data_IF_280667453453
#
_entry.id   IF_280667453453
#
_cell.length_a   1.000
_cell.length_b   1.000
_cell.length_c   1.000
_cell.angle_alpha   90.00
_cell.angle_beta   90.00
_cell.angle_gamma   90.00
#
_symmetry.space_group_name_H-M   'P 1'
#
loop_
_entity.id
_entity.type
_entity.pdbx_description
1 polymer ?
#
# COMPACT_ATOMS: atom_id res chain seq x y z
N UNK A 1 4.73 19.68 0.18
CA UNK A 1 4.73 18.25 0.99
C UNK A 1 3.36 18.24 1.17
N UNK A 2 2.67 16.55 1.46
CA UNK A 2 1.61 16.34 1.49
C UNK A 2 1.51 15.59 2.86
N UNK A 3 -0.07 16.35 3.40
CA UNK A 3 0.03 16.12 5.18
C UNK A 3 -0.22 14.97 5.37
N UNK A 4 -0.62 13.84 4.65
CA UNK A 4 -0.67 12.90 4.32
C UNK A 4 0.61 11.73 4.64
N UNK A 5 1.96 12.17 3.86
CA UNK A 5 3.06 11.21 3.72
C UNK A 5 3.79 11.92 5.09
N UNK A 6 3.63 13.26 6.15
CA UNK A 6 4.58 12.99 7.45
C UNK A 6 3.67 12.35 7.89
N UNK A 7 2.23 12.33 8.52
CA UNK A 7 1.58 11.46 9.38
C UNK A 7 1.58 9.94 9.33
N UNK A 8 2.00 9.79 8.57
CA UNK A 8 2.31 8.27 7.92
C UNK A 8 3.67 7.83 8.58
N UNK A 9 4.94 8.83 8.50
CA UNK A 9 6.15 8.65 8.91
C UNK A 9 6.00 8.62 10.41
N UNK A 10 6.02 9.62 11.00
CA UNK A 10 5.99 9.59 12.52
C UNK A 10 5.37 8.38 13.08
N UNK A 11 4.31 8.03 12.45
CA UNK A 11 2.99 6.84 13.09
C UNK A 11 3.74 5.51 12.82
N UNK A 12 5.00 5.10 11.59
CA UNK A 12 5.59 3.96 11.54
C UNK A 12 6.77 4.48 12.29
N UNK A 13 7.57 5.39 12.38
CA UNK A 13 8.27 5.53 13.63
C UNK A 13 8.37 5.26 14.93
N UNK A 14 6.99 5.49 15.54
CA UNK A 14 6.51 5.57 16.76
C UNK A 14 6.14 4.08 17.11
N UNK A 15 5.66 3.17 16.35
CA UNK A 15 4.86 1.93 16.61
C UNK A 15 5.78 0.77 16.75
N UNK A 16 6.99 0.92 15.99
CA UNK A 16 8.06 -0.40 16.03
C UNK A 16 7.37 -1.20 14.89
N UNK A 17 7.73 -1.42 14.20
CA UNK A 17 7.44 -2.12 12.76
C UNK A 17 6.91 -3.43 13.22
N UNK A 18 6.06 -4.10 13.97
CA UNK A 18 6.11 -5.41 14.43
C UNK A 18 4.54 -6.20 14.87
N UNK A 19 4.38 -7.42 13.62
CA UNK A 19 3.15 -7.64 14.10
C UNK A 19 3.14 -8.69 14.57
N UNK A 20 2.17 -8.54 15.80
CA UNK A 20 2.31 -9.74 17.02
C UNK A 20 1.25 -10.83 16.68
N UNK A 21 0.18 -10.40 15.67
CA UNK A 21 -0.87 -11.28 15.48
C UNK A 21 -2.01 -10.82 14.36
N UNK A 22 -2.13 -11.94 13.61
CA UNK A 22 -2.73 -11.86 12.15
C UNK A 22 -4.04 -11.28 12.43
N UNK A 23 -4.49 -11.56 13.49
CA UNK A 23 -6.15 -11.44 14.03
C UNK A 23 -6.47 -10.80 15.32
N UNK A 24 -5.45 -9.59 15.42
CA UNK A 24 -5.26 -8.84 16.48
C UNK A 24 -6.11 -7.35 15.55
N UNK A 25 -6.30 -6.18 17.05
CA UNK A 25 -6.41 -4.58 16.26
C UNK A 25 -5.80 -4.70 15.40
N UNK A 26 -6.26 -4.29 13.89
CA UNK A 26 -5.09 -3.49 13.11
C UNK A 26 -5.26 -1.69 13.40
N UNK A 27 -3.87 -1.31 13.57
CA UNK A 27 -3.58 0.23 13.90
C UNK A 27 -3.32 0.87 12.68
N UNK A 28 -2.34 0.12 11.35
CA UNK A 28 -1.91 0.94 10.58
C UNK A 28 -1.94 -0.49 9.16
N UNK A 29 -1.42 -0.16 8.37
CA UNK A 29 -2.11 -1.02 6.99
C UNK A 29 -1.45 -0.18 5.55
N UNK A 30 -0.67 -1.13 5.24
CA UNK A 30 0.41 -0.17 4.13
C UNK A 30 -0.83 -0.89 3.00
N UNK A 31 -0.76 0.01 1.44
CA UNK A 31 -1.47 -0.34 0.53
C UNK A 31 -1.08 -0.34 -0.52
N UNK A 32 -1.44 -0.95 -1.69
CA UNK A 32 -0.86 -0.35 -2.97
C UNK A 32 -2.04 -0.28 -4.13
N UNK A 33 -2.13 0.84 -4.68
CA UNK A 33 -3.48 1.49 -5.11
C UNK A 33 -2.60 0.78 -6.43
N UNK A 34 -3.47 -0.28 -7.59
CA UNK A 34 -2.94 -0.39 -9.00
C UNK A 34 -2.91 0.74 -9.89
N UNK A 35 -2.23 0.59 -10.91
CA UNK A 35 -1.96 1.97 -11.94
C UNK A 35 -1.40 1.64 -13.36
N UNK A 36 -0.80 2.27 -14.14
CA UNK A 36 -0.26 2.02 -15.11
C UNK A 36 0.37 0.55 -15.57
N UNK A 37 0.79 0.14 -14.79
CA UNK A 37 1.20 -1.49 -14.37
C UNK A 37 0.34 -2.34 -15.09
N UNK A 38 -1.00 -2.12 -14.60
CA UNK A 38 -2.06 -3.29 -15.29
C UNK A 38 -2.06 -3.14 -16.76
N UNK A 39 -1.72 -1.39 -17.43
CA UNK A 39 -2.04 -1.61 -18.87
C UNK A 39 -0.84 -2.69 -19.79
N UNK A 40 0.02 -3.16 -19.08
CA UNK A 40 1.24 -3.63 -19.68
C UNK A 40 0.81 -5.45 -19.39
N UNK A 41 -0.41 -5.60 -18.81
CA UNK A 41 -1.16 -7.18 -18.83
C UNK A 41 -1.77 -7.44 -20.62
N UNK A 42 -1.22 -8.40 -20.77
CA UNK A 42 -1.85 -9.06 -22.10
C UNK A 42 -2.18 -10.04 -22.41
N UNK A 43 -2.81 -10.64 -22.97
CA UNK A 43 -3.69 -12.25 -23.07
C UNK A 43 -2.12 -13.13 -22.53
N UNK A 44 -1.38 -12.93 -23.55
CA UNK A 44 0.25 -13.81 -23.49
C UNK A 44 1.18 -13.54 -22.49
N UNK A 45 1.04 -12.57 -21.69
CA UNK A 45 1.66 -12.84 -20.38
C UNK A 45 0.77 -12.90 -19.18
N UNK A 46 -0.46 -12.85 -19.69
CA UNK A 46 -0.95 -13.11 -17.89
C UNK A 46 -0.36 -14.17 -17.10
N UNK A 47 -0.57 -14.95 -17.60
CA UNK A 47 -0.26 -16.33 -16.75
C UNK A 47 0.86 -16.28 -15.99
N UNK A 48 1.95 -15.58 -16.75
CA UNK A 48 3.17 -15.51 -16.23
C UNK A 48 3.05 -14.36 -15.05
N UNK A 49 2.57 -13.84 -15.49
CA UNK A 49 2.15 -12.66 -14.58
C UNK A 49 1.39 -13.02 -12.99
N UNK A 50 0.64 -14.39 -13.20
CA UNK A 50 -0.15 -14.67 -12.18
C UNK A 50 -0.98 -13.91 -11.87
N UNK A 51 -1.94 -13.42 -13.15
CA UNK A 51 -3.59 -12.89 -12.97
C UNK A 51 -4.01 -14.40 -13.64
N UNK A 52 -5.54 -14.12 -13.27
CA UNK A 52 -6.19 -15.59 -13.95
C UNK A 52 -7.55 -14.62 -14.88
N UNK A 53 -7.34 -13.15 -15.08
CA UNK A 53 -8.06 -12.36 -15.82
C UNK A 53 -7.63 -11.35 -16.25
N UNK A 54 -7.84 -10.37 -16.88
CA UNK A 54 -7.28 -8.88 -17.38
C UNK A 54 -7.99 -8.13 -16.38
N UNK A 55 -8.07 -7.41 -15.36
CA UNK A 55 -9.02 -6.86 -15.00
C UNK A 55 -9.33 -5.23 -15.42
N UNK A 56 -10.32 -5.06 -15.03
CA UNK A 56 -10.92 -3.71 -15.07
C UNK A 56 -10.63 -2.54 -14.24
N UNK A 57 -9.40 -1.70 -14.97
CA UNK A 57 -8.96 -0.46 -14.15
C UNK A 57 -9.95 0.23 -13.47
N UNK A 58 -11.09 0.82 -13.77
CA UNK A 58 -11.77 1.58 -13.31
C UNK A 58 -12.52 0.69 -12.40
N UNK A 59 -13.04 -0.23 -12.47
CA UNK A 59 -13.95 -0.88 -10.98
C UNK A 59 -12.88 -1.47 -10.14
N UNK A 60 -11.14 -1.99 -10.48
CA UNK A 60 -10.65 -2.58 -9.59
C UNK A 60 -9.81 -0.65 -8.64
N UNK A 61 -9.82 0.18 -9.36
CA UNK A 61 -10.09 1.56 -8.44
C UNK A 61 -10.80 1.92 -7.47
N UNK A 62 -12.00 1.53 -8.03
CA UNK A 62 -13.32 1.89 -7.60
C UNK A 62 -13.53 0.72 -5.83
N UNK A 63 -13.53 -0.28 -6.23
CA UNK A 63 -13.31 -1.53 -4.92
C UNK A 63 -11.99 -1.12 -3.95
N UNK A 64 -10.94 -1.11 -4.95
CA UNK A 64 -9.58 -0.62 -3.80
C UNK A 64 -9.94 0.66 -2.68
N UNK A 65 -10.80 1.45 -3.37
CA UNK A 65 -11.13 2.80 -2.38
C UNK A 65 -12.09 2.83 -1.23
N UNK A 66 -13.01 1.91 -2.00
CA UNK A 66 -14.47 1.44 -1.04
C UNK A 66 -13.24 0.54 0.31
N UNK A 67 -12.28 -0.15 -0.26
CA UNK A 67 -11.76 -0.95 1.01
C UNK A 67 -11.05 -0.11 1.53
N UNK A 68 -10.14 0.90 1.19
CA UNK A 68 -9.43 1.66 2.04
C UNK A 68 -10.24 2.49 2.88
N UNK A 69 -11.61 2.89 2.12
CA UNK A 69 -12.43 3.84 3.25
C UNK A 69 -13.07 3.16 4.28
N UNK A 70 -13.43 1.89 4.21
CA UNK A 70 -13.45 0.52 5.45
C UNK A 70 -12.64 1.14 6.68
N UNK A 71 -11.60 0.90 6.09
CA UNK A 71 -10.68 0.81 7.00
C UNK A 71 -10.55 1.82 7.62
N UNK A 72 -10.45 3.11 7.17
CA UNK A 72 -10.63 4.20 8.19
C UNK A 72 -11.38 4.21 8.70
N UNK A 73 -12.48 4.10 8.29
CA UNK A 73 -13.95 4.41 9.15
C UNK A 73 -13.68 3.34 10.14
N UNK A 74 -13.18 2.32 10.28
CA UNK A 74 -12.70 1.52 11.66
C UNK A 74 -11.39 2.08 12.32
N UNK A 75 -10.75 2.91 11.84
CA UNK A 75 -9.72 3.63 12.53
C UNK A 75 -8.56 3.73 12.33
N UNK A 76 -8.29 2.21 11.17
CA UNK A 76 -7.68 2.05 10.76
C UNK A 76 -6.57 2.84 10.10
N UNK A 77 -5.05 3.43 10.40
CA UNK A 77 -4.23 3.96 9.56
C UNK A 77 -4.04 3.83 8.20
N UNK A 78 -4.25 4.01 7.26
CA UNK A 78 -4.37 3.54 5.73
C UNK A 78 -3.07 4.35 5.16
N UNK A 79 -1.67 3.74 4.91
CA UNK A 79 -0.48 4.20 4.08
C UNK A 79 -0.91 3.89 2.90
N UNK A 80 -0.66 5.01 1.60
CA UNK A 80 -1.13 4.17 0.48
C UNK A 80 0.57 4.22 -0.08
N UNK A 81 1.10 2.96 -0.34
CA UNK A 81 2.41 2.66 -0.68
C UNK A 81 2.69 3.11 -2.50
N UNK A 82 2.87 4.28 -2.92
CA UNK A 82 3.10 5.01 -3.89
C UNK A 82 4.59 4.92 -3.88
N UNK A 83 5.08 4.58 -5.13
CA UNK A 83 6.70 4.79 -5.97
C UNK A 83 7.05 5.72 -4.96
N UNK A 84 6.89 6.99 -4.50
CA UNK A 84 7.74 7.68 -4.08
C UNK A 84 8.23 7.29 -2.00
N UNK A 85 7.03 6.60 -1.94
CA UNK A 85 7.07 6.34 -0.31
C UNK A 85 8.10 4.87 -0.02
N UNK A 86 8.40 4.15 -1.18
CA UNK A 86 9.19 3.26 -1.19
C UNK A 86 10.58 3.68 -1.05
N UNK A 87 11.14 4.80 -2.02
CA UNK A 87 12.09 5.65 -2.10
C UNK A 87 12.41 5.97 -0.49
N UNK A 88 11.51 5.82 0.39
CA UNK A 88 11.78 7.00 1.79
C UNK A 88 12.12 5.63 2.81
N UNK A 89 11.41 4.99 2.59
CA UNK A 89 11.43 4.10 3.04
C UNK A 89 12.87 3.33 3.44
N UNK A 90 13.60 3.24 1.62
CA UNK A 90 14.93 2.39 1.49
C UNK A 90 16.16 3.37 1.81
N UNK A 91 15.71 4.68 2.01
CA UNK A 91 16.78 5.34 2.32
C UNK A 91 16.78 5.61 3.80
N UNK A 92 15.96 5.24 4.83
CA UNK A 92 15.62 5.37 6.30
C UNK A 92 16.52 4.13 6.78
N UNK A 93 16.15 2.54 6.01
CA UNK A 93 17.12 1.49 6.02
C UNK A 93 18.24 2.25 6.07
N UNK A 94 18.80 2.39 4.81
CA UNK A 94 19.76 2.76 4.33
C UNK A 94 20.83 3.98 5.13
N UNK A 95 20.51 4.65 6.17
CA UNK A 95 21.08 5.78 7.02
C UNK A 95 20.73 5.04 8.31
N UNK A 96 20.30 3.39 8.62
CA UNK A 96 20.76 3.34 10.07
C UNK A 96 21.91 2.45 10.22
N UNK A 97 22.89 2.12 9.10
CA UNK A 97 23.79 1.68 9.32
C UNK A 97 25.01 2.67 8.95
N UNK A 98 24.89 3.52 9.54
CA UNK A 98 26.17 4.44 10.01
C UNK A 98 25.87 5.32 11.02
#
# INVERSE_FOLDING_TARGET
MNVYESKTKDILAQLGVGVQSECGKLDVVLMHRPGQELLRLTKDNLHQLLYDAIPNLKETHQSHDIFSQYLRDNGVHVGMCSFSLLMTASTDILSTEN
#
